data_IF_272716033321
#
_entry.id   IF_272716033321
#
_cell.length_a   1.000
_cell.length_b   1.000
_cell.length_c   1.000
_cell.angle_alpha   90.00
_cell.angle_beta   90.00
_cell.angle_gamma   90.00
#
_symmetry.space_group_name_H-M   'P 1'
#
loop_
_entity.id
_entity.type
_entity.pdbx_description
1 polymer ?
#
# COMPACT_ATOMS: atom_id res chain seq x y z
N UNK A 1 6.56 19.37 9.81
CA UNK A 1 5.43 18.91 9.80
C UNK A 1 5.86 17.81 11.17
N UNK A 2 5.06 17.78 12.10
CA UNK A 2 4.55 16.34 12.91
C UNK A 2 4.32 15.30 12.06
N UNK A 3 4.39 13.99 11.45
CA UNK A 3 4.34 13.33 10.55
C UNK A 3 3.76 12.25 11.72
N UNK A 4 3.72 12.07 12.76
CA UNK A 4 2.87 11.39 13.13
C UNK A 4 1.51 11.81 13.85
N UNK A 5 1.12 13.24 14.55
CA UNK A 5 -0.04 14.08 14.02
C UNK A 5 -0.57 13.79 12.86
N UNK A 6 0.11 13.89 12.01
CA UNK A 6 -0.42 14.29 10.73
C UNK A 6 -0.57 12.47 9.62
N UNK A 7 -0.20 11.86 9.76
CA UNK A 7 -0.70 10.47 10.02
C UNK A 7 -1.87 9.97 10.82
N UNK A 8 -2.32 10.14 11.73
CA UNK A 8 -2.69 9.89 12.65
C UNK A 8 -4.37 10.49 12.77
N UNK A 9 -4.13 11.62 12.00
CA UNK A 9 -5.91 13.11 11.41
C UNK A 9 -5.91 12.24 10.51
N UNK A 10 -5.09 12.44 9.45
CA UNK A 10 -5.21 11.97 7.98
C UNK A 10 -5.34 10.82 7.56
N UNK A 11 -5.08 9.66 7.77
CA UNK A 11 -5.05 8.92 7.66
C UNK A 11 -5.46 7.24 8.73
N UNK A 12 -5.28 7.35 10.51
CA UNK A 12 -4.97 6.29 10.98
C UNK A 12 -6.83 6.68 11.43
N UNK A 13 -7.17 7.99 12.04
CA UNK A 13 -8.22 7.98 12.49
C UNK A 13 -9.87 8.11 11.94
N UNK A 14 -9.34 8.32 10.61
CA UNK A 14 -10.40 8.64 9.46
C UNK A 14 -10.76 6.52 9.63
N UNK A 15 -9.98 6.18 8.95
CA UNK A 15 -10.19 4.96 8.39
C UNK A 15 -10.60 3.76 9.95
N UNK A 16 -9.94 3.92 11.04
CA UNK A 16 -10.90 3.06 12.17
C UNK A 16 -12.00 3.63 12.26
N UNK A 17 -13.07 4.82 12.45
CA UNK A 17 -13.54 5.58 12.26
C UNK A 17 -14.77 5.05 11.44
N UNK A 18 -14.58 4.93 10.03
CA UNK A 18 -14.78 4.58 8.53
C UNK A 18 -15.24 2.76 9.43
N UNK A 19 -14.36 2.13 9.79
CA UNK A 19 -14.76 0.24 9.74
C UNK A 19 -16.02 0.40 11.17
N UNK A 20 -15.69 1.35 12.25
CA UNK A 20 -16.45 1.40 13.20
C UNK A 20 -17.75 1.80 12.10
N UNK A 21 -18.21 2.97 11.63
CA UNK A 21 -19.03 3.13 11.44
C UNK A 21 -20.29 2.37 10.06
N UNK A 22 -18.97 1.41 9.61
CA UNK A 22 -19.64 0.29 8.37
C UNK A 22 -19.93 -0.73 9.66
N UNK A 23 -19.79 -0.85 10.79
CA UNK A 23 -19.65 -1.96 11.02
C UNK A 23 -18.83 -3.12 10.72
N UNK A 24 -17.84 -3.02 10.06
CA UNK A 24 -17.14 -3.78 9.36
C UNK A 24 -16.31 -4.99 10.41
N UNK A 25 -16.91 -6.45 9.99
CA UNK A 25 -15.87 -7.65 10.34
C UNK A 25 -14.86 -7.85 10.06
N UNK A 26 -14.75 -7.62 8.45
CA UNK A 26 -13.61 -8.33 7.59
C UNK A 26 -13.36 -7.05 6.47
N UNK A 27 -12.02 -6.78 6.20
CA UNK A 27 -11.77 -5.64 5.51
C UNK A 27 -10.95 -6.52 4.03
N UNK A 28 -11.60 -6.28 2.80
CA UNK A 28 -10.89 -6.94 1.46
C UNK A 28 -9.86 -5.64 1.41
N UNK A 29 -8.41 -5.95 1.41
CA UNK A 29 -6.97 -4.89 0.83
C UNK A 29 -6.46 -5.32 -0.15
N UNK A 30 -5.35 -4.87 -0.17
CA UNK A 30 -4.67 -4.92 -1.94
C UNK A 30 -2.98 -5.27 -1.35
N UNK A 31 -3.06 -5.58 -0.26
CA UNK A 31 -1.83 -6.10 0.00
C UNK A 31 -1.08 -7.34 -0.24
N UNK A 32 0.26 -7.33 -0.98
CA UNK A 32 0.87 -8.23 -1.63
C UNK A 32 2.20 -8.45 -1.19
N UNK A 33 2.64 -10.58 -1.30
CA UNK A 33 3.85 -10.53 -0.73
C UNK A 33 4.97 -9.83 -1.49
N UNK A 34 4.73 -9.43 -2.66
CA UNK A 34 5.53 -8.73 -3.48
C UNK A 34 5.80 -7.84 -2.72
N UNK A 35 4.95 -6.72 -2.38
CA UNK A 35 5.82 -5.10 -1.48
C UNK A 35 7.06 -5.51 -0.35
N UNK A 36 7.05 -6.82 0.08
CA UNK A 36 8.45 -6.74 0.77
C UNK A 36 8.15 -6.91 2.42
N UNK A 37 8.68 -6.27 3.17
CA UNK A 37 9.55 -6.02 4.91
C UNK A 37 8.36 -6.39 5.10
N UNK A 38 7.15 -5.67 6.27
CA UNK A 38 6.36 -6.75 6.75
C UNK A 38 5.02 -7.02 5.93
N UNK A 39 5.07 -7.28 5.01
CA UNK A 39 4.30 -7.80 4.10
C UNK A 39 4.46 -9.07 3.51
N UNK A 40 6.11 -9.73 3.42
CA UNK A 40 6.02 -10.64 3.05
C UNK A 40 5.81 -11.90 3.25
N UNK A 41 5.02 -12.38 4.49
CA UNK A 41 4.70 -13.30 5.02
C UNK A 41 3.00 -13.63 5.16
N UNK A 42 2.07 -12.75 4.38
CA UNK A 42 0.68 -12.27 5.00
C UNK A 42 0.14 -13.80 4.52
N UNK A 43 -1.11 -13.83 4.49
CA UNK A 43 -1.56 -14.79 4.12
C UNK A 43 -3.16 -14.50 3.66
N UNK A 44 -3.69 -15.19 2.59
CA UNK A 44 -4.87 -15.16 1.67
C UNK A 44 -6.07 -14.15 2.87
N UNK A 45 -6.03 -14.74 4.40
CA UNK A 45 -7.21 -14.50 5.22
C UNK A 45 -6.20 -14.41 6.10
N UNK A 46 -6.07 -13.21 7.04
CA UNK A 46 -5.47 -12.62 8.71
C UNK A 46 -6.48 -12.90 9.62
N UNK A 47 -6.33 -14.00 10.22
CA UNK A 47 -7.70 -14.06 11.62
C UNK A 47 -7.23 -12.56 12.33
N UNK A 48 -8.53 -12.46 12.64
CA UNK A 48 -8.77 -11.22 13.67
C UNK A 48 -8.72 -11.44 15.41
N UNK A 49 -8.26 -11.00 16.02
CA UNK A 49 -7.29 -11.28 17.37
C UNK A 49 -8.19 -11.79 18.31
N UNK A 50 -8.35 -12.61 19.15
CA UNK A 50 -8.59 -13.33 20.30
C UNK A 50 -9.03 -12.29 21.38
N UNK A 51 -10.45 -12.01 21.77
CA UNK A 51 -10.75 -10.66 22.44
C UNK A 51 -11.62 -9.63 21.36
N UNK A 52 -11.37 -9.78 20.31
CA UNK A 52 -12.21 -9.09 18.93
C UNK A 52 -11.08 -8.18 17.89
N UNK A 53 -11.25 -8.03 16.64
CA UNK A 53 -10.93 -7.21 16.15
C UNK A 53 -11.28 -7.62 14.20
N UNK A 54 -10.72 -7.08 13.32
CA UNK A 54 -10.74 -6.75 12.21
C UNK A 54 -10.41 -8.22 11.42
N UNK A 55 -11.19 -9.25 10.75
CA UNK A 55 -10.32 -10.27 9.91
C UNK A 55 -10.07 -9.27 8.62
N UNK A 56 -8.91 -9.83 7.66
CA UNK A 56 -8.47 -9.33 6.80
C UNK A 56 -8.82 -10.28 5.59
N UNK A 57 -8.92 -9.98 4.44
CA UNK A 57 -8.70 -10.78 3.42
C UNK A 57 -7.78 -9.88 2.18
N UNK A 58 -7.06 -10.65 2.02
CA UNK A 58 -5.77 -10.12 0.82
C UNK A 58 -6.00 -11.21 -0.28
N UNK A 59 -6.99 -10.78 -1.30
CA UNK A 59 -7.50 -11.67 -2.32
C UNK A 59 -6.12 -11.63 -3.04
N UNK A 60 -5.58 -10.97 -3.51
CA UNK A 60 -4.01 -10.82 -4.35
C UNK A 60 -3.22 -11.64 -3.80
N UNK A 61 -3.00 -11.87 -2.34
CA UNK A 61 -1.53 -12.03 -1.35
C UNK A 61 -0.64 -12.63 -1.95
N UNK A 62 -0.51 -13.28 -3.20
CA UNK A 62 0.44 -14.22 -3.92
C UNK A 62 0.47 -13.75 -5.27
N UNK A 63 -0.08 -12.59 -5.49
CA UNK A 63 0.25 -11.92 -6.89
C UNK A 63 1.85 -11.28 -6.40
N UNK A 64 2.38 -11.50 -7.91
CA UNK A 64 3.50 -9.96 -8.31
C UNK A 64 3.04 -8.82 -8.71
N UNK A 65 3.78 -7.37 -8.58
CA UNK A 65 3.05 -6.43 -9.47
C UNK A 65 2.79 -6.92 -10.91
N UNK A 66 3.60 -7.73 -11.71
CA UNK A 66 3.68 -7.94 -13.30
C UNK A 66 2.03 -8.35 -13.19
N UNK A 67 1.75 -9.62 -12.43
CA UNK A 67 0.41 -10.28 -12.22
C UNK A 67 -0.26 -9.21 -12.55
N UNK A 68 -0.67 -7.91 -11.67
CA UNK A 68 -1.34 -6.92 -11.20
C UNK A 68 -1.61 -6.08 -12.67
N UNK A 69 -0.50 -5.59 -13.52
CA UNK A 69 -0.69 -5.42 -14.44
C UNK A 69 -0.86 -6.05 -15.68
N UNK A 70 -0.38 -7.26 -16.13
CA UNK A 70 -1.17 -8.12 -16.39
C UNK A 70 -2.72 -8.42 -16.84
N UNK A 71 -3.49 -8.30 -15.41
CA UNK A 71 -4.93 -8.59 -15.30
C UNK A 71 -5.47 -7.04 -15.62
N UNK A 72 -4.81 -5.84 -15.63
CA UNK A 72 -5.12 -4.16 -15.65
C UNK A 72 -5.08 -4.16 -17.23
N UNK A 73 -4.04 -5.02 -17.87
CA UNK A 73 -4.26 -5.24 -19.28
C UNK A 73 -5.31 -5.66 -19.86
N UNK A 74 -5.16 -7.20 -19.47
CA UNK A 74 -5.68 -7.73 -20.25
C UNK A 74 -7.70 -8.18 -19.91
N UNK A 75 -7.73 -7.00 -18.88
CA UNK A 75 -9.26 -6.96 -19.07
C UNK A 75 -9.57 -5.26 -18.92
N UNK A 76 -8.67 -4.59 -19.34
CA UNK A 76 -8.84 -3.12 -19.20
C UNK A 76 -8.94 -1.79 -18.32
N UNK A 77 -8.87 -2.55 -17.20
CA UNK A 77 -9.36 -1.98 -15.85
C UNK A 77 -8.01 -0.65 -15.83
N UNK A 78 -9.28 0.19 -15.65
CA UNK A 78 -9.29 1.81 -15.62
C UNK A 78 -7.84 2.29 -14.12
N UNK A 79 -6.99 2.71 -14.64
CA UNK A 79 -5.61 2.67 -13.59
C UNK A 79 -4.94 4.26 -13.51
N UNK A 80 -3.88 4.35 -12.64
CA UNK A 80 -4.21 5.68 -12.36
C UNK A 80 -3.39 6.34 -13.50
N UNK A 81 -3.64 7.85 -13.75
CA UNK A 81 -2.98 8.54 -14.37
C UNK A 81 -1.73 8.52 -14.38
N UNK A 82 -1.10 8.51 -13.26
CA UNK A 82 0.17 8.72 -12.84
C UNK A 82 1.07 7.83 -12.90
N UNK A 83 0.60 6.38 -13.55
CA UNK A 83 1.54 5.51 -13.91
C UNK A 83 2.24 5.66 -15.38
N UNK A 84 1.22 6.63 -15.88
CA UNK A 84 1.69 7.27 -17.31
C UNK A 84 3.17 8.41 -17.10
N UNK A 85 3.13 8.74 -15.52
CA UNK A 85 4.09 9.91 -15.34
C UNK A 85 5.30 9.04 -14.72
N UNK A 86 5.64 7.85 -14.40
CA UNK A 86 6.33 7.05 -13.28
C UNK A 86 6.12 6.45 -11.92
N UNK A 87 4.67 6.25 -12.00
CA UNK A 87 4.74 6.34 -10.60
C UNK A 87 4.07 4.66 -10.34
N UNK A 88 4.40 3.11 -9.73
CA UNK A 88 4.21 2.33 -9.29
C UNK A 88 3.46 2.19 -7.89
N UNK A 89 3.36 3.26 -7.08
CA UNK A 89 3.06 2.96 -5.89
C UNK A 89 2.27 4.78 -5.27
N UNK A 90 1.25 5.06 -4.95
CA UNK A 90 0.68 6.24 -5.44
C UNK A 90 -0.04 6.48 -3.39
N UNK A 91 0.56 8.18 -3.14
CA UNK A 91 0.28 8.61 -1.72
C UNK A 91 -0.52 9.81 -1.90
N UNK A 92 0.18 10.26 -0.67
CA UNK A 92 0.19 11.92 -0.58
C UNK A 92 1.24 12.84 -0.77
N UNK A 93 1.20 13.29 -2.36
CA UNK A 93 1.68 14.66 -3.08
C UNK A 93 3.03 14.89 -2.57
N UNK A 94 3.29 15.05 -1.40
CA UNK A 94 4.77 15.50 -0.38
C UNK A 94 5.37 14.01 -0.35
N UNK A 95 5.08 12.88 -0.45
CA UNK A 95 5.76 12.07 0.22
C UNK A 95 5.85 10.73 -1.02
N UNK A 96 5.31 11.34 -2.09
CA UNK A 96 5.37 10.06 -3.27
C UNK A 96 6.55 10.67 -4.58
N UNK A 97 7.17 9.72 -4.76
CA UNK A 97 8.49 10.26 -6.16
C UNK A 97 7.82 9.08 -7.29
N UNK A 98 8.25 9.07 -8.39
CA UNK A 98 8.50 8.08 -9.94
C UNK A 98 9.14 7.38 -9.22
N UNK A 99 9.54 6.07 -10.03
CA UNK A 99 11.12 5.19 -9.94
C UNK A 99 10.96 4.95 -11.42
N UNK A 100 11.64 4.68 -11.94
CA UNK A 100 13.00 5.35 -11.11
C UNK A 100 12.83 6.95 -11.41
N UNK A 101 13.44 7.76 -10.79
CA UNK A 101 13.03 9.58 -10.30
C UNK A 101 12.66 9.96 -11.73
N UNK A 102 13.54 9.91 -12.69
CA UNK A 102 13.24 10.23 -14.12
C UNK A 102 11.99 9.67 -15.09
N UNK A 103 11.45 8.92 -14.11
CA UNK A 103 10.10 8.13 -14.76
C UNK A 103 10.35 7.52 -15.92
N UNK A 104 11.31 7.40 -16.55
CA UNK A 104 11.73 6.24 -16.85
C UNK A 104 10.75 4.79 -17.56
N UNK A 105 10.52 4.36 -16.64
CA UNK A 105 9.13 3.24 -16.18
C UNK A 105 8.02 3.81 -16.26
N UNK A 106 7.29 3.59 -17.38
CA UNK A 106 5.63 3.78 -17.01
C UNK A 106 4.64 2.96 -17.54
N UNK A 107 3.46 3.14 -17.29
CA UNK A 107 2.04 2.30 -17.61
C UNK A 107 1.59 3.13 -18.95
N UNK A 108 1.48 2.59 -19.85
CA UNK A 108 0.95 3.71 -20.46
C UNK A 108 -0.41 2.58 -21.46
N UNK A 109 -1.87 3.24 -21.73
CA UNK A 109 -1.95 2.33 -22.99
C UNK A 109 -2.15 0.83 -23.02
N UNK A 110 -2.29 0.65 -21.46
CA UNK A 110 -2.29 -0.92 -21.06
C UNK A 110 -1.21 -1.69 -21.32
N UNK A 111 0.03 -0.79 -21.72
CA UNK A 111 1.43 -1.66 -21.74
C UNK A 111 2.17 -1.07 -21.23
N UNK A 112 3.62 -1.47 -20.58
CA UNK A 112 5.06 -0.84 -20.06
C UNK A 112 5.65 -0.06 -21.41
N UNK A 113 6.05 1.01 -20.98
CA UNK A 113 6.87 1.86 -21.69
C UNK A 113 8.48 2.24 -20.71
N UNK A 114 9.76 2.21 -21.69
CA UNK A 114 10.80 2.27 -20.82
C UNK A 114 11.43 0.34 -20.42
N UNK A 115 12.30 0.03 -19.40
CA UNK A 115 12.55 -0.97 -18.72
C UNK A 115 11.65 -1.43 -17.80
N UNK A 116 10.69 -2.35 -17.67
CA UNK A 116 10.03 -2.62 -16.39
C UNK A 116 10.07 -3.16 -15.33
N UNK A 117 11.25 -3.39 -15.00
CA UNK A 117 12.34 -3.97 -13.79
C UNK A 117 12.41 -2.96 -12.85
N UNK A 118 12.33 -1.76 -12.77
CA UNK A 118 12.47 -1.22 -11.69
C UNK A 118 11.15 -0.91 -11.02
N UNK A 119 9.95 -1.54 -11.15
CA UNK A 119 8.80 -1.43 -10.80
C UNK A 119 8.45 -2.96 -10.42
N UNK A 120 8.91 -3.97 -11.17
CA UNK A 120 8.45 -5.31 -11.15
C UNK A 120 9.07 -6.28 -10.26
N UNK A 121 10.25 -5.50 -9.96
CA UNK A 121 11.12 -6.30 -8.78
C UNK A 121 10.75 -6.51 -7.71
N UNK A 122 11.22 -7.58 -6.52
CA UNK A 122 10.68 -7.56 -5.65
C UNK A 122 11.09 -6.37 -4.28
N UNK A 123 10.02 -6.24 -3.39
CA UNK A 123 9.36 -5.01 -2.74
C UNK A 123 9.89 -3.57 -3.69
N UNK A 124 10.01 -3.64 -4.48
CA UNK A 124 10.07 -2.32 -5.75
C UNK A 124 9.10 -1.26 -5.83
N UNK A 125 7.51 -1.88 -5.73
CA UNK A 125 6.44 -1.37 -5.81
C UNK A 125 6.07 0.37 -5.16
N UNK A 126 6.58 0.09 -3.81
CA UNK A 126 6.24 1.15 -2.78
C UNK A 126 8.15 1.76 -2.44
N UNK A 127 9.02 1.59 -3.01
CA UNK A 127 10.42 2.17 -3.32
C UNK A 127 9.97 3.82 -3.29
N UNK A 128 9.40 4.14 -4.21
CA UNK A 128 8.97 5.65 -4.27
C UNK A 128 7.87 6.18 -3.66
N UNK A 129 7.43 5.49 -1.97
CA UNK A 129 6.78 6.03 -0.74
C UNK A 129 7.25 6.57 0.22
N UNK A 130 6.97 7.51 1.11
CA UNK A 130 7.29 8.40 2.37
C UNK A 130 8.60 8.54 2.61
N UNK A 131 9.04 8.89 1.22
CA UNK A 131 10.32 9.93 0.57
C UNK A 131 10.69 11.25 1.50
N UNK A 132 11.98 11.43 1.72
CA UNK A 132 11.74 11.99 3.02
C UNK A 132 11.46 12.23 4.39
N UNK A 133 10.27 10.90 4.71
CA UNK A 133 9.95 11.27 5.85
C UNK A 133 10.71 10.02 6.54
N UNK A 134 11.14 10.50 8.38
CA UNK A 134 11.88 9.05 9.45
C UNK A 134 10.45 9.16 10.35
N UNK A 135 10.77 8.12 11.07
CA UNK A 135 10.09 8.28 12.11
C UNK A 135 10.74 9.01 13.29
N UNK A 136 10.43 9.05 14.66
CA UNK A 136 10.79 9.60 15.87
C UNK A 136 12.33 9.44 16.25
N UNK A 137 12.49 8.16 16.31
CA UNK A 137 13.64 7.20 16.44
C UNK A 137 14.41 7.60 15.29
N UNK A 138 14.37 8.20 13.91
CA UNK A 138 15.61 8.39 13.20
C UNK A 138 15.28 7.46 12.02
N UNK A 139 14.45 6.59 12.43
CA UNK A 139 14.51 5.59 10.92
C UNK A 139 13.44 5.89 9.60
N UNK A 140 14.01 5.64 8.64
CA UNK A 140 13.41 5.55 7.72
C UNK A 140 11.84 5.02 7.67
N UNK A 141 10.83 5.79 7.37
CA UNK A 141 9.10 5.42 7.53
C UNK A 141 9.35 4.49 5.92
N UNK A 142 8.66 3.56 6.48
CA UNK A 142 8.08 2.16 5.31
C UNK A 142 6.67 2.14 5.66
N UNK A 143 6.02 2.64 6.64
CA UNK A 143 4.67 2.26 6.37
C UNK A 143 3.73 3.22 6.72
N UNK A 144 2.51 4.01 6.82
CA UNK A 144 1.91 3.98 7.72
C UNK A 144 1.00 3.89 8.49
N UNK A 145 0.98 4.15 9.94
CA UNK A 145 0.58 3.30 11.19
C UNK A 145 -1.18 2.78 11.09
N UNK A 146 -1.18 2.24 10.39
CA UNK A 146 -2.49 1.83 9.75
C UNK A 146 -2.25 -0.32 9.89
N UNK A 147 -1.37 -0.65 9.82
CA UNK A 147 -0.91 -2.29 9.80
C UNK A 147 0.02 -2.34 10.80
N UNK A 148 0.26 -1.32 11.68
CA UNK A 148 1.23 -1.79 12.77
C UNK A 148 0.61 -2.60 13.63
N UNK A 149 1.21 -3.66 14.46
CA UNK A 149 0.49 -4.58 15.58
C UNK A 149 0.30 -3.24 17.11
N UNK A 150 -1.24 -3.22 17.19
CA UNK A 150 -1.55 -2.71 18.15
C UNK A 150 -2.78 -1.39 17.49
N UNK A 151 -3.01 -1.57 15.78
CA UNK A 151 -3.45 -0.52 15.20
C UNK A 151 -5.41 -1.19 15.22
N UNK A 152 -5.19 -2.68 15.38
CA UNK A 152 -5.91 -3.26 15.95
C UNK A 152 -6.49 -3.59 17.46
N UNK A 153 -5.75 -2.51 18.58
CA UNK A 153 -5.81 -2.72 19.65
C UNK A 153 -6.66 -1.52 20.19
N UNK A 154 -7.32 -0.49 19.59
CA UNK A 154 -8.61 0.67 19.39
C UNK A 154 -9.69 0.11 19.40
N UNK A 155 -9.96 -1.17 19.25
CA UNK A 155 -11.74 -1.87 19.66
C UNK A 155 -12.06 -1.75 20.83
N UNK A 156 -12.25 -0.72 21.43
CA UNK A 156 -12.93 -0.71 22.44
C UNK A 156 -14.52 -0.68 21.54
N UNK A 157 -15.14 -2.09 21.93
CA UNK A 157 -16.57 -2.91 21.27
C UNK A 157 -17.37 -2.29 22.06
#
# INVERSE_FOLDING_TARGET
>A
EDIEQYDKVCKVEPFQRGLKTLKTDCMINGRTRWQGFERAWIDQFENAPIGGGLAKCNPIAYWTLEDTFDYIAKYQVPHHPLHAKGYPSIGDAKDTIPIPEDGSTRFVNFKFEGDPKPWLDYASERKGRFVGLANKDGSTKTECGIHVAGAERTFDR
#
